data_IF_540827049548
#
_entry.id   IF_540827049548
#
_cell.length_a   1.000
_cell.length_b   1.000
_cell.length_c   1.000
_cell.angle_alpha   90.00
_cell.angle_beta   90.00
_cell.angle_gamma   90.00
#
_symmetry.space_group_name_H-M   'P 1'
#
loop_
_entity.id
_entity.type
_entity.pdbx_description
1 polymer ?
#
# COMPACT_ATOMS: atom_id res chain seq x y z
N UNK A 1 7.49 36.47 15.70
CA UNK A 1 6.39 37.16 14.38
C UNK A 1 6.07 35.51 14.35
N UNK A 2 4.85 35.65 14.83
CA UNK A 2 3.76 33.95 14.58
C UNK A 2 3.85 33.56 13.25
N UNK A 3 4.51 32.70 12.46
CA UNK A 3 4.34 31.44 11.77
C UNK A 3 3.00 30.62 12.66
N UNK A 4 2.12 30.53 12.51
CA UNK A 4 0.49 30.17 12.24
C UNK A 4 0.38 28.96 11.20
N UNK A 5 1.17 28.49 10.67
CA UNK A 5 0.69 27.34 9.77
C UNK A 5 0.60 26.06 10.49
N UNK A 6 -1.01 26.13 10.44
CA UNK A 6 -1.45 24.99 11.29
C UNK A 6 -1.37 23.58 10.54
N UNK A 7 -0.99 22.79 11.35
CA UNK A 7 -0.43 21.07 10.77
C UNK A 7 -1.98 20.70 10.06
N UNK A 8 -1.48 20.36 8.58
CA UNK A 8 -2.83 20.05 7.83
C UNK A 8 -2.91 18.78 8.38
N UNK A 9 -2.38 17.91 9.29
CA UNK A 9 -3.25 16.73 9.70
C UNK A 9 -3.96 17.42 10.69
N UNK A 10 -3.75 18.02 11.78
CA UNK A 10 -4.24 18.71 12.97
C UNK A 10 -5.59 19.37 12.53
N UNK A 11 -5.58 19.77 11.37
CA UNK A 11 -6.64 20.90 11.05
C UNK A 11 -7.38 19.88 10.52
N UNK A 12 -7.37 18.71 9.79
CA UNK A 12 -8.15 17.66 8.99
C UNK A 12 -8.45 17.09 10.46
N UNK A 13 -7.74 16.45 11.44
CA UNK A 13 -8.09 15.37 12.51
C UNK A 13 -9.45 16.63 13.26
N UNK A 14 -9.28 18.17 12.88
CA UNK A 14 -10.25 18.69 14.16
C UNK A 14 -11.49 19.00 13.30
N UNK A 15 -11.19 18.75 11.96
CA UNK A 15 -12.33 19.42 11.00
C UNK A 15 -13.35 17.91 10.79
N UNK A 16 -13.02 16.77 10.98
CA UNK A 16 -13.53 15.28 11.25
C UNK A 16 -15.11 15.68 11.61
N UNK A 17 -15.95 14.68 10.63
CA UNK A 17 -16.98 14.58 11.20
C UNK A 17 -17.76 12.89 10.76
N UNK A 18 -17.91 12.03 11.31
CA UNK A 18 -18.55 10.74 10.77
C UNK A 18 -20.10 10.57 10.69
N UNK A 19 -20.08 9.57 9.57
CA UNK A 19 -21.31 9.39 9.48
C UNK A 19 -21.80 8.39 10.05
N UNK A 20 -20.86 7.50 10.60
CA UNK A 20 -21.52 5.97 11.56
C UNK A 20 -21.32 6.23 12.62
N UNK A 21 -21.44 7.47 13.14
CA UNK A 21 -22.30 7.37 14.97
C UNK A 21 -23.15 8.58 14.78
N UNK A 22 -23.74 8.37 15.87
CA UNK A 22 -25.23 9.53 15.98
C UNK A 22 -24.46 10.74 16.46
N UNK A 23 -24.64 12.09 15.94
CA UNK A 23 -23.94 13.42 16.77
C UNK A 23 -23.82 13.70 18.01
N UNK A 24 -24.91 12.35 19.22
CA UNK A 24 -24.91 12.71 20.56
C UNK A 24 -23.56 12.24 20.45
N UNK A 25 -23.40 10.89 20.28
CA UNK A 25 -22.38 9.72 20.62
C UNK A 25 -20.95 10.36 20.01
N UNK A 26 -20.96 10.95 18.65
CA UNK A 26 -19.64 11.78 18.62
C UNK A 26 -19.36 12.92 19.54
N UNK A 27 -20.24 13.89 19.79
CA UNK A 27 -19.95 14.90 20.74
C UNK A 27 -19.50 14.32 22.33
N UNK A 28 -19.63 12.90 22.89
CA UNK A 28 -18.93 12.40 23.44
C UNK A 28 -17.89 12.13 23.31
N UNK A 29 -17.81 11.26 22.11
CA UNK A 29 -15.61 10.55 21.40
C UNK A 29 -15.22 11.73 21.11
N UNK A 30 -15.68 12.82 20.27
CA UNK A 30 -14.38 13.66 19.49
C UNK A 30 -13.39 13.43 19.98
N UNK A 31 -13.62 14.24 21.14
CA UNK A 31 -12.12 14.57 22.09
C UNK A 31 -10.98 13.31 22.28
N UNK A 32 -11.42 12.16 22.64
CA UNK A 32 -11.15 10.79 23.21
C UNK A 32 -10.35 10.24 21.78
N UNK A 33 -11.26 10.28 20.85
CA UNK A 33 -10.83 9.68 19.17
C UNK A 33 -9.85 10.96 18.50
N UNK A 34 -10.19 11.98 18.38
CA UNK A 34 -9.06 12.75 17.87
C UNK A 34 -7.64 12.64 18.57
N UNK A 35 -7.81 12.62 20.26
CA UNK A 35 -6.24 12.81 21.21
C UNK A 35 -5.51 11.55 20.52
N UNK A 36 -6.37 10.50 20.73
CA UNK A 36 -6.13 8.54 20.03
C UNK A 36 -5.44 8.88 18.52
N UNK A 37 -5.73 9.32 17.53
CA UNK A 37 -5.55 9.59 16.12
C UNK A 37 -4.02 10.41 16.10
N UNK A 38 -4.49 12.09 17.04
CA UNK A 38 -3.04 12.59 17.24
C UNK A 38 -1.74 11.53 17.83
N UNK A 39 -1.81 11.18 18.49
CA UNK A 39 -1.04 10.51 19.56
C UNK A 39 -0.76 9.13 18.63
N UNK A 40 -1.28 8.70 17.68
CA UNK A 40 -0.82 7.25 16.60
C UNK A 40 -0.64 8.34 15.62
N UNK A 41 0.75 8.44 15.41
CA UNK A 41 0.96 9.49 14.66
C UNK A 41 1.17 9.00 12.95
N UNK A 42 -0.27 9.75 12.29
CA UNK A 42 -0.75 9.55 10.75
C UNK A 42 0.32 10.36 9.90
N UNK A 43 1.08 9.65 8.97
CA UNK A 43 1.53 9.59 8.10
C UNK A 43 1.49 10.50 6.61
N UNK A 44 0.45 11.45 6.82
CA UNK A 44 -0.38 12.47 6.04
C UNK A 44 -2.05 12.36 6.24
N UNK A 45 -2.42 13.52 5.62
CA UNK A 45 -3.77 13.69 5.76
C UNK A 45 -4.72 12.52 5.65
N UNK A 46 -4.66 11.76 4.62
CA UNK A 46 -5.33 10.56 3.81
C UNK A 46 -5.42 9.67 4.84
N UNK A 47 -3.48 9.57 5.71
CA UNK A 47 -3.91 8.61 6.70
C UNK A 47 -5.02 8.68 8.07
N UNK A 48 -4.55 10.04 8.32
CA UNK A 48 -5.28 10.83 9.32
C UNK A 48 -6.98 10.41 9.75
N UNK A 49 -7.30 11.12 7.99
CA UNK A 49 -8.93 10.55 7.61
C UNK A 49 -9.33 8.57 8.18
N UNK A 50 -7.94 8.72 7.09
CA UNK A 50 -8.20 6.61 6.97
C UNK A 50 -8.88 6.04 8.84
N UNK A 51 -7.37 6.78 9.47
CA UNK A 51 -7.62 6.31 11.02
C UNK A 51 -8.91 6.77 11.59
N UNK A 52 -9.43 8.17 11.58
CA UNK A 52 -10.39 8.83 11.73
C UNK A 52 -12.05 7.04 11.59
N UNK A 53 -11.99 7.44 10.38
CA UNK A 53 -12.61 6.92 9.69
C UNK A 53 -12.99 4.75 10.20
N UNK A 54 -11.71 4.37 10.25
CA UNK A 54 -11.64 3.34 10.98
C UNK A 54 -12.38 3.13 12.11
N UNK A 55 -12.05 3.82 12.79
CA UNK A 55 -12.04 4.08 14.54
C UNK A 55 -13.69 4.30 14.94
N UNK A 56 -14.15 5.09 13.90
CA UNK A 56 -15.70 5.42 14.32
C UNK A 56 -16.33 4.30 13.18
N UNK A 57 -16.06 3.54 12.61
CA UNK A 57 -16.48 2.12 12.04
C UNK A 57 -16.66 1.07 13.01
N UNK A 58 -15.93 1.13 13.39
CA UNK A 58 -15.74 0.41 14.79
C UNK A 58 -16.55 0.52 16.05
N UNK A 59 -16.18 1.87 16.12
CA UNK A 59 -17.18 2.51 17.70
C UNK A 59 -18.28 1.71 17.31
N UNK A 60 -18.88 2.37 15.95
CA UNK A 60 -20.40 2.08 15.50
C UNK A 60 -20.63 0.54 15.75
N UNK A 61 -20.15 -0.27 15.27
CA UNK A 61 -20.16 -1.80 15.18
C UNK A 61 -20.38 -2.05 16.52
N UNK A 62 -19.24 -1.81 17.66
CA UNK A 62 -19.29 -1.91 18.94
C UNK A 62 -20.45 -1.56 19.46
N UNK A 63 -21.15 -0.30 19.26
CA UNK A 63 -22.19 0.20 20.09
C UNK A 63 -23.59 -0.94 19.56
N UNK A 64 -23.55 -1.09 18.44
CA UNK A 64 -24.04 -2.07 17.83
C UNK A 64 -24.22 -3.25 18.87
N UNK A 65 -23.29 -4.10 19.22
CA UNK A 65 -23.14 -5.29 19.69
C UNK A 65 -22.57 -5.24 21.34
N UNK A 66 -22.76 -4.44 21.63
CA UNK A 66 -22.44 -4.67 22.98
C UNK A 66 -23.44 -3.91 23.97
N UNK A 67 -23.73 -4.26 24.56
CA UNK A 67 -24.85 -3.64 25.88
C UNK A 67 -24.10 -1.99 26.77
N UNK A 68 -22.78 -2.15 26.61
CA UNK A 68 -21.84 -1.10 27.33
C UNK A 68 -21.31 -0.27 26.65
N UNK A 69 -21.85 0.89 25.69
CA UNK A 69 -21.50 1.94 26.01
C UNK A 69 -20.11 2.85 26.51
N UNK A 70 -18.60 2.37 25.93
CA UNK A 70 -17.73 2.53 26.96
C UNK A 70 -16.92 4.09 25.96
N UNK A 71 -16.49 4.95 27.08
CA UNK A 71 -15.84 6.12 26.55
C UNK A 71 -14.22 5.93 27.01
N UNK A 72 -13.69 4.95 27.28
CA UNK A 72 -12.48 4.67 27.69
C UNK A 72 -11.86 3.57 25.91
N UNK A 73 -10.72 4.62 25.20
CA UNK A 73 -10.67 3.62 24.11
C UNK A 73 -9.58 2.65 24.26
N UNK A 74 -9.04 2.25 25.25
CA UNK A 74 -8.33 1.07 26.21
C UNK A 74 -9.09 -0.19 25.87
N UNK A 75 -10.07 0.45 26.94
CA UNK A 75 -11.26 -1.14 26.79
C UNK A 75 -12.68 -0.79 25.31
N UNK A 76 -12.18 0.37 24.55
CA UNK A 76 -12.74 -0.14 23.46
C UNK A 76 -11.97 -1.14 22.43
N UNK A 77 -10.64 -0.84 22.29
CA UNK A 77 -9.87 -1.22 21.39
C UNK A 77 -8.77 -2.21 22.26
N UNK A 78 -9.88 -3.70 22.45
CA UNK A 78 -9.12 -4.95 22.56
C UNK A 78 -8.92 -5.59 21.78
N UNK A 79 -7.55 -6.26 21.31
CA UNK A 79 -7.54 -7.24 19.96
C UNK A 79 -8.43 -8.27 19.85
N UNK A 80 -9.41 -8.77 21.36
CA UNK A 80 -10.25 -9.88 20.74
C UNK A 80 -11.86 -8.74 20.00
N UNK A 81 -11.71 -7.80 20.67
CA UNK A 81 -13.42 -6.67 19.40
C UNK A 81 -12.51 -6.34 18.16
N UNK A 82 -11.02 -6.36 17.82
CA UNK A 82 -10.91 -6.01 16.58
C UNK A 82 -11.04 -7.32 16.09
N UNK A 83 -10.66 -8.66 16.45
CA UNK A 83 -10.96 -9.72 15.57
C UNK A 83 -12.01 -10.13 15.31
N UNK A 84 -13.07 -9.98 16.56
CA UNK A 84 -14.83 -9.88 15.81
C UNK A 84 -14.88 -9.09 15.22
N UNK A 85 -14.95 -7.64 15.16
CA UNK A 85 -15.13 -6.99 14.19
C UNK A 85 -14.55 -6.93 12.33
N UNK A 86 -13.40 -7.31 12.57
CA UNK A 86 -12.77 -7.41 11.29
C UNK A 86 -13.65 -9.15 10.80
N UNK A 87 -13.78 -10.15 11.33
CA UNK A 87 -14.12 -10.93 10.81
C UNK A 87 -16.01 -11.11 10.23
N UNK A 88 -17.00 -10.05 11.40
CA UNK A 88 -17.97 -9.61 10.45
C UNK A 88 -17.58 -8.85 9.16
N UNK A 89 -16.77 -7.95 9.71
CA UNK A 89 -16.50 -6.83 8.40
C UNK A 89 -16.24 -7.70 6.63
N UNK A 90 -15.48 -9.28 7.16
CA UNK A 90 -15.18 -10.33 5.96
C UNK A 90 -16.67 -10.57 5.64
N UNK A 91 -17.52 -10.60 6.15
CA UNK A 91 -19.17 -11.16 4.90
C UNK A 91 -19.60 -10.25 4.25
N UNK A 92 -18.55 -9.15 4.11
CA UNK A 92 -19.35 -8.16 3.25
C UNK A 92 -18.62 -7.45 2.70
N UNK A 93 -17.27 -7.09 2.87
CA UNK A 93 -15.96 -6.42 2.11
C UNK A 93 -14.97 -7.45 1.55
N UNK A 94 -14.28 -6.59 1.05
CA UNK A 94 -13.13 -7.33 0.28
C UNK A 94 -11.82 -7.31 1.40
N UNK A 95 -11.13 -8.43 0.87
CA UNK A 95 -10.00 -8.89 1.76
C UNK A 95 -8.95 -7.52 2.22
N UNK A 96 -8.72 -7.00 1.13
CA UNK A 96 -8.10 -5.76 1.18
C UNK A 96 -8.28 -4.42 1.72
N UNK A 97 -9.79 -4.50 2.15
CA UNK A 97 -10.40 -3.36 2.74
C UNK A 97 -10.19 -4.05 4.41
N UNK A 98 -10.78 -5.46 4.37
CA UNK A 98 -10.11 -5.68 5.95
C UNK A 98 -9.02 -5.83 6.76
N UNK A 99 -7.97 -6.12 5.99
CA UNK A 99 -6.37 -6.12 5.94
C UNK A 99 -6.26 -4.39 6.55
N UNK A 100 -6.54 -3.69 5.43
CA UNK A 100 -6.14 -2.45 5.94
C UNK A 100 -7.25 -1.58 7.03
N UNK A 101 -8.33 -2.37 7.39
CA UNK A 101 -8.88 -1.49 8.65
C UNK A 101 -8.29 -2.69 10.30
N UNK A 102 -7.93 -3.81 9.96
CA UNK A 102 -7.19 -4.46 10.72
C UNK A 102 -5.82 -3.90 11.42
N UNK A 103 -4.95 -3.24 9.96
CA UNK A 103 -3.54 -2.60 10.55
C UNK A 103 -4.06 -1.65 10.84
N UNK A 104 -4.89 -0.48 10.77
CA UNK A 104 -5.04 0.73 11.48
C UNK A 104 -5.78 0.51 12.49
N UNK A 105 -6.76 -0.23 13.29
CA UNK A 105 -7.45 -0.90 14.55
C UNK A 105 -6.35 -1.29 15.53
N UNK A 106 -5.26 -2.01 14.65
CA UNK A 106 -4.10 -2.34 15.32
C UNK A 106 -3.16 -1.68 15.77
N UNK A 107 -2.54 -0.39 15.18
CA UNK A 107 -2.20 1.03 15.02
C UNK A 107 -2.71 1.54 16.51
N UNK A 108 -3.79 2.03 16.47
CA UNK A 108 -4.75 2.23 17.18
C UNK A 108 -4.67 1.55 18.75
N UNK A 109 -4.73 0.33 19.19
CA UNK A 109 -4.92 -0.59 20.29
C UNK A 109 -2.96 -0.79 20.83
N UNK A 110 -2.18 -0.69 19.82
CA UNK A 110 -0.71 -0.35 20.37
C UNK A 110 -0.82 0.69 21.07
N UNK A 111 -1.13 2.17 20.29
CA UNK A 111 -1.15 3.46 20.85
C UNK A 111 -2.02 3.56 22.00
N UNK A 112 -3.06 3.11 22.18
CA UNK A 112 -4.08 2.95 23.40
C UNK A 112 -3.08 2.31 25.07
N UNK A 113 -2.91 1.32 24.30
CA UNK A 113 -2.27 0.04 25.31
C UNK A 113 -0.61 0.65 25.84
N UNK A 114 0.04 1.66 25.33
CA UNK A 114 1.68 1.82 25.50
C UNK A 114 2.00 1.33 24.96
N UNK A 115 1.92 -0.29 23.85
CA UNK A 115 2.53 -1.06 23.35
C UNK A 115 3.19 -0.44 22.64
N UNK A 116 4.69 -1.06 22.25
CA UNK A 116 5.36 -0.56 21.53
C UNK A 116 4.90 -0.98 19.58
N UNK A 117 5.51 -0.27 18.88
CA UNK A 117 5.56 -0.88 17.61
C UNK A 117 6.34 -2.07 17.78
N UNK A 118 6.05 -2.97 17.13
CA UNK A 118 7.14 -3.95 16.46
C UNK A 118 8.05 -3.59 15.46
N UNK A 119 9.16 -3.46 15.94
CA UNK A 119 10.21 -2.98 14.83
C UNK A 119 10.19 -3.60 13.77
N UNK A 120 9.75 -2.68 12.43
CA UNK A 120 9.77 -3.75 11.30
C UNK A 120 11.17 -3.56 10.88
N UNK A 121 12.13 -3.19 11.61
CA UNK A 121 13.25 -3.11 11.13
C UNK A 121 13.95 -5.17 10.63
N UNK A 122 13.32 -5.54 11.58
CA UNK A 122 13.36 -7.43 12.05
C UNK A 122 12.46 -8.17 10.95
N UNK A 123 11.06 -7.82 11.06
CA UNK A 123 10.12 -8.79 10.00
C UNK A 123 10.22 -8.38 8.88
N UNK A 124 11.17 -7.84 7.84
CA UNK A 124 10.84 -7.48 6.67
C UNK A 124 12.52 -8.58 6.24
N UNK A 125 13.74 -9.23 7.42
CA UNK A 125 14.78 -10.19 6.65
C UNK A 125 14.36 -12.01 6.05
N UNK A 126 12.99 -11.83 6.94
CA UNK A 126 12.07 -13.49 7.04
C UNK A 126 11.03 -13.41 6.00
N UNK A 127 10.97 -13.96 4.74
CA UNK A 127 9.65 -14.52 4.14
C UNK A 127 8.43 -13.63 4.10
N UNK A 128 9.10 -12.70 3.64
CA UNK A 128 7.92 -11.89 2.40
C UNK A 128 8.11 -13.55 1.03
N UNK A 129 7.64 -14.22 1.41
CA UNK A 129 7.07 -14.99 0.05
C UNK A 129 6.44 -13.91 -0.85
N UNK A 130 7.82 -14.01 -1.54
CA UNK A 130 7.50 -12.93 -3.10
C UNK A 130 5.96 -14.05 -3.84
N UNK A 131 4.97 -13.21 -3.29
CA UNK A 131 3.55 -13.98 -3.99
C UNK A 131 3.95 -13.34 -5.53
N UNK A 132 4.30 -14.53 -6.05
CA UNK A 132 4.56 -14.62 -7.69
C UNK A 132 4.02 -13.99 -8.52
N UNK A 133 3.84 -12.87 -8.80
CA UNK A 133 3.89 -11.91 -9.82
C UNK A 133 4.17 -12.46 -11.01
N UNK A 134 3.07 -12.68 -12.04
CA UNK A 134 3.10 -12.64 -13.02
C UNK A 134 4.07 -11.83 -13.82
N UNK A 135 4.97 -11.99 -14.94
CA UNK A 135 5.25 -11.15 -15.50
C UNK A 135 4.12 -10.45 -16.65
N UNK A 136 4.65 -9.12 -16.90
CA UNK A 136 3.45 -8.62 -18.07
C UNK A 136 3.86 -9.87 -19.52
N UNK A 137 2.64 -9.93 -20.45
CA UNK A 137 2.81 -10.24 -21.38
C UNK A 137 3.32 -9.84 -22.41
N UNK A 138 3.89 -9.65 -23.37
CA UNK A 138 4.35 -8.64 -24.92
C UNK A 138 2.98 -8.04 -24.95
N UNK A 139 2.21 -8.71 -25.18
CA UNK A 139 0.96 -8.05 -25.38
C UNK A 139 0.27 -7.14 -24.63
N UNK A 140 0.26 -7.48 -23.35
CA UNK A 140 0.02 -6.11 -21.93
C UNK A 140 0.86 -5.04 -22.54
N UNK A 141 2.17 -5.29 -22.21
CA UNK A 141 3.17 -4.36 -22.54
C UNK A 141 2.89 -3.18 -23.52
N UNK A 142 3.01 -4.17 -24.78
CA UNK A 142 2.39 -3.11 -26.59
C UNK A 142 1.32 -2.31 -26.09
N UNK A 143 -0.06 -2.72 -25.67
CA UNK A 143 -0.78 -2.15 -25.22
C UNK A 143 -0.59 -1.14 -24.09
N UNK A 144 -0.09 -1.14 -22.95
CA UNK A 144 0.31 -0.46 -22.62
C UNK A 144 1.45 0.77 -22.72
N UNK A 145 2.64 0.74 -23.58
CA UNK A 145 3.08 1.62 -23.93
C UNK A 145 2.28 2.06 -26.06
N UNK A 146 1.35 1.59 -25.90
CA UNK A 146 0.50 1.94 -27.11
C UNK A 146 -0.15 2.98 -26.69
N UNK A 147 -0.71 3.43 -25.49
CA UNK A 147 -1.54 4.83 -24.85
C UNK A 147 -0.58 5.83 -24.82
N UNK A 148 -0.95 7.24 -25.16
CA UNK A 148 -0.48 8.35 -25.61
C UNK A 148 -0.08 8.89 -24.48
N UNK A 149 0.32 8.30 -23.20
CA UNK A 149 0.66 9.04 -21.88
C UNK A 149 1.96 8.69 -21.28
N UNK A 150 2.63 10.24 -21.55
CA UNK A 150 4.11 10.05 -21.38
C UNK A 150 4.36 9.91 -19.95
N UNK A 151 3.69 9.61 -19.05
CA UNK A 151 3.65 9.30 -17.68
C UNK A 151 4.02 7.69 -17.62
N UNK A 152 3.47 6.50 -18.30
CA UNK A 152 3.02 5.53 -18.81
C UNK A 152 4.52 4.86 -19.79
N UNK A 153 5.10 5.65 -20.20
CA UNK A 153 6.33 5.32 -20.95
C UNK A 153 6.94 5.82 -19.92
N UNK A 154 7.59 6.81 -19.04
CA UNK A 154 8.54 7.32 -18.11
C UNK A 154 8.10 6.14 -17.13
N UNK A 155 7.15 5.80 -16.46
CA UNK A 155 7.31 4.06 -15.71
C UNK A 155 7.79 2.90 -15.20
N UNK A 156 7.28 2.49 -17.17
CA UNK A 156 7.48 1.29 -17.98
C UNK A 156 8.93 1.45 -18.04
N UNK A 157 9.66 2.63 -19.31
CA UNK A 157 10.82 2.37 -19.72
C UNK A 157 11.76 2.40 -18.14
N UNK A 158 11.43 3.00 -17.03
CA UNK A 158 12.58 2.75 -15.70
C UNK A 158 12.32 1.47 -15.42
N UNK A 159 11.29 1.16 -15.13
CA UNK A 159 11.28 -0.18 -14.96
C UNK A 159 12.29 -1.52 -15.18
N UNK A 160 11.26 -1.06 -16.98
CA UNK A 160 12.05 -2.48 -18.06
C UNK A 160 13.81 -1.77 -18.03
N UNK A 161 14.60 -0.77 -17.81
CA UNK A 161 15.81 -0.57 -18.25
C UNK A 161 16.49 -1.37 -16.97
N UNK A 162 16.09 -0.58 -15.55
CA UNK A 162 16.97 -0.48 -14.38
C UNK A 162 16.51 -1.54 -13.27
N UNK A 163 15.09 -2.01 -13.19
CA UNK A 163 14.41 -2.65 -12.17
C UNK A 163 13.57 -1.81 -11.13
N UNK A 164 13.81 -0.59 -11.51
CA UNK A 164 13.77 0.36 -10.51
C UNK A 164 12.39 0.47 -10.51
N UNK A 165 11.19 0.14 -9.38
CA UNK A 165 9.17 0.60 -9.30
C UNK A 165 9.90 1.26 -7.97
N UNK A 166 8.45 1.82 -7.68
CA UNK A 166 8.11 2.18 -6.41
C UNK A 166 8.21 1.07 -5.29
N UNK A 167 8.69 1.79 -4.19
CA UNK A 167 9.25 3.27 -4.11
C UNK A 167 10.48 3.30 -4.33
N UNK A 168 11.58 2.64 -4.67
CA UNK A 168 12.57 3.15 -4.81
C UNK A 168 13.00 4.04 -6.10
N UNK A 169 11.55 4.18 -6.92
CA UNK A 169 11.29 5.06 -8.16
C UNK A 169 11.54 6.54 -7.45
N UNK A 170 11.28 6.68 -6.30
CA UNK A 170 10.96 8.77 -5.75
C UNK A 170 11.99 8.94 -5.47
N UNK A 171 13.37 8.10 -5.46
CA UNK A 171 14.33 8.58 -5.00
C UNK A 171 15.62 8.23 -6.00
N UNK A 172 15.73 7.38 -7.14
CA UNK A 172 15.81 7.09 -8.14
C UNK A 172 16.47 8.36 -9.03
N UNK A 173 18.13 8.76 -9.13
CA UNK A 173 18.46 9.86 -10.05
C UNK A 173 17.35 9.94 -11.20
N UNK A 174 17.20 9.01 -12.13
CA UNK A 174 16.38 8.77 -13.31
C UNK A 174 14.87 8.71 -13.07
N UNK A 175 14.36 8.77 -11.61
CA UNK A 175 12.65 8.04 -11.20
C UNK A 175 11.98 8.90 -11.56
N UNK A 176 10.92 8.71 -10.84
CA UNK A 176 9.97 9.84 -10.71
C UNK A 176 8.80 9.95 -9.49
N UNK A 177 8.33 10.97 -8.97
CA UNK A 177 7.35 11.34 -8.13
C UNK A 177 6.31 10.41 -8.11
N UNK A 178 5.51 10.40 -7.11
CA UNK A 178 4.25 9.41 -6.67
C UNK A 178 3.19 10.06 -7.73
N UNK A 179 3.32 11.32 -8.11
CA UNK A 179 2.48 11.57 -8.64
C UNK A 179 2.37 11.47 -10.28
N UNK A 180 3.29 11.22 -10.52
CA UNK A 180 3.62 10.49 -12.06
C UNK A 180 3.35 8.82 -12.31
N UNK A 181 3.61 8.47 -10.92
CA UNK A 181 2.87 6.78 -11.03
C UNK A 181 1.12 6.54 -10.44
N UNK A 182 1.16 7.90 -9.84
CA UNK A 182 -0.47 7.16 -9.58
C UNK A 182 -1.49 7.94 -11.22
N UNK A 183 -0.46 8.88 -11.45
CA UNK A 183 -1.49 9.63 -13.19
C UNK A 183 -1.37 8.25 -14.33
N UNK A 184 0.13 7.13 -14.20
CA UNK A 184 0.10 6.29 -15.29
C UNK A 184 -0.64 5.22 -15.21
N UNK A 185 -0.97 5.14 -13.43
CA UNK A 185 -2.04 3.84 -13.21
C UNK A 185 -3.70 4.03 -13.60
N UNK A 186 -3.80 5.46 -13.55
CA UNK A 186 -5.05 5.69 -14.07
C UNK A 186 -5.46 5.46 -15.26
N UNK A 187 -4.22 5.83 -16.25
CA UNK A 187 -4.75 6.37 -17.63
C UNK A 187 -4.33 4.75 -17.91
N UNK A 188 -3.50 3.74 -17.37
CA UNK A 188 -3.37 2.37 -17.78
C UNK A 188 -5.18 1.69 -17.56
N UNK A 189 -5.22 2.38 -16.38
CA UNK A 189 -7.09 1.61 -15.82
C UNK A 189 -8.03 1.76 -16.45
N UNK A 190 -7.79 3.37 -17.35
CA UNK A 190 -9.37 3.43 -18.28
C UNK A 190 -8.85 2.60 -19.59
N UNK A 191 -7.70 1.99 -19.54
CA UNK A 191 -7.14 0.74 -20.81
C UNK A 191 -8.09 -0.30 -20.82
N UNK A 192 -8.38 -0.67 -19.68
CA UNK A 192 -8.29 -2.08 -18.49
C UNK A 192 -7.52 -2.74 -18.31
N UNK A 193 -6.11 -2.05 -18.27
CA UNK A 193 -4.77 -2.80 -17.60
C UNK A 193 -4.30 -2.16 -17.14
N UNK A 194 -4.33 -3.32 -15.78
CA UNK A 194 -4.20 -3.06 -14.40
C UNK A 194 -1.99 -2.53 -14.20
N UNK A 195 -2.22 -1.19 -14.27
CA UNK A 195 -0.03 -1.28 -13.76
C UNK A 195 -0.07 -1.54 -12.74
N UNK A 196 1.17 -2.27 -12.42
CA UNK A 196 1.64 -2.82 -11.14
C UNK A 196 2.88 -2.83 -10.90
N UNK A 197 3.42 -2.39 -9.94
CA UNK A 197 4.95 -2.22 -9.90
C UNK A 197 5.78 -3.78 -9.64
N UNK A 198 4.88 -4.25 -9.09
CA UNK A 198 5.72 -5.96 -8.69
C UNK A 198 5.39 -6.58 -10.16
N UNK A 199 4.62 -6.66 -10.79
CA UNK A 199 4.39 -7.26 -12.69
C UNK A 199 5.66 -6.51 -13.09
N UNK A 200 5.91 -5.32 -13.08
CA UNK A 200 6.66 -4.64 -13.48
C UNK A 200 8.18 -4.95 -13.30
N UNK A 201 8.36 -4.79 -12.24
CA UNK A 201 9.91 -5.58 -11.77
C UNK A 201 9.98 -7.48 -11.65
N UNK A 202 8.97 -8.03 -12.02
CA UNK A 202 8.92 -9.54 -12.56
C UNK A 202 9.09 -9.60 -13.72
N UNK A 203 8.72 -8.20 -14.53
CA UNK A 203 8.97 -8.29 -16.36
C UNK A 203 10.27 -8.21 -16.52
N UNK A 204 10.80 -7.10 -15.90
CA UNK A 204 12.24 -6.89 -16.00
C UNK A 204 13.25 -8.29 -15.55
N UNK A 205 13.04 -8.34 -14.50
CA UNK A 205 13.50 -9.94 -13.68
C UNK A 205 13.63 -10.94 -15.31
N UNK A 206 12.47 -11.05 -15.50
CA UNK A 206 12.11 -12.04 -16.26
C UNK A 206 13.35 -11.84 -17.98
N UNK A 207 13.22 -10.73 -18.11
CA UNK A 207 14.04 -10.14 -19.20
C UNK A 207 15.47 -10.07 -19.20
N UNK A 208 16.07 -9.74 -17.58
CA UNK A 208 17.44 -10.16 -17.40
C UNK A 208 17.49 -11.30 -17.40
N UNK A 209 16.75 -12.26 -16.96
CA UNK A 209 17.34 -13.95 -16.70
C UNK A 209 17.69 -14.87 -18.09
N UNK A 210 16.86 -14.20 -19.16
CA UNK A 210 17.35 -14.57 -21.01
C UNK A 210 18.54 -14.16 -21.46
N UNK A 211 18.88 -13.16 -20.61
CA UNK A 211 20.37 -13.08 -20.70
C UNK A 211 21.46 -13.72 -20.43
N UNK A 212 22.54 -13.98 -21.37
CA UNK A 212 23.58 -14.98 -20.90
C UNK A 212 24.92 -14.48 -19.78
N UNK A 213 23.84 -13.73 -18.69
CA UNK A 213 24.62 -12.73 -17.73
C UNK A 213 24.70 -13.94 -16.46
N UNK A 214 26.12 -13.96 -15.80
CA UNK A 214 26.58 -14.69 -14.46
C UNK A 214 25.21 -14.38 -13.47
N UNK A 215 24.46 -15.19 -12.99
CA UNK A 215 23.92 -14.65 -11.93
C UNK A 215 24.13 -13.95 -10.66
N UNK A 216 25.25 -14.05 -10.21
CA UNK A 216 26.47 -12.80 -9.21
C UNK A 216 25.89 -11.24 -9.62
N UNK A 217 26.32 -11.24 -11.02
CA UNK A 217 25.61 -10.02 -11.85
C UNK A 217 24.59 -8.93 -12.21
N UNK A 218 23.79 -10.24 -12.13
CA UNK A 218 22.16 -10.17 -11.90
C UNK A 218 21.66 -9.31 -10.24
N UNK A 219 22.17 -10.12 -9.48
CA UNK A 219 22.13 -10.17 -7.77
C UNK A 219 22.45 -8.23 -7.75
N UNK A 220 23.70 -8.19 -7.89
CA UNK A 220 24.12 -6.86 -8.03
C UNK A 220 23.35 -5.66 -8.93
N UNK A 221 22.62 -6.32 -10.16
CA UNK A 221 21.55 -5.41 -10.53
C UNK A 221 20.02 -5.34 -9.83
N UNK A 222 20.06 -5.97 -8.73
CA UNK A 222 18.88 -5.61 -8.12
C UNK A 222 17.87 -6.96 -8.06
N UNK A 223 18.28 -8.10 -8.63
CA UNK A 223 17.54 -9.20 -9.37
C UNK A 223 17.91 -9.80 -7.25
N UNK A 224 16.48 -10.40 -6.63
CA UNK A 224 16.74 -11.29 -5.30
C UNK A 224 17.24 -12.84 -5.67
N UNK A 225 17.97 -13.45 -5.01
CA UNK A 225 17.34 -14.94 -4.96
C UNK A 225 16.15 -15.51 -5.21
N UNK A 226 15.52 -14.86 -4.85
CA UNK A 226 13.89 -14.86 -4.91
C UNK A 226 13.66 -15.35 -6.29
N UNK A 227 13.81 -14.03 -7.23
CA UNK A 227 13.60 -13.69 -8.95
C UNK A 227 14.51 -14.89 -9.28
N UNK A 228 15.79 -15.64 -9.02
CA UNK A 228 16.12 -16.09 -9.97
C UNK A 228 15.87 -17.54 -9.47
N UNK A 229 15.37 -18.01 -8.20
CA UNK A 229 14.34 -19.51 -7.88
C UNK A 229 12.63 -19.20 -9.14
N UNK A 230 12.41 -17.91 -8.56
CA UNK A 230 10.63 -17.89 -9.68
C UNK A 230 11.45 -18.21 -10.96
N UNK A 231 12.23 -17.80 -11.60
CA UNK A 231 12.59 -17.84 -13.20
C UNK A 231 12.79 -19.01 -13.51
N UNK A 232 13.74 -20.07 -12.80
CA UNK A 232 14.33 -21.30 -12.95
C UNK A 232 13.59 -22.21 -13.38
N UNK A 233 11.95 -22.06 -12.75
CA UNK A 233 10.83 -23.18 -12.57
C UNK A 233 9.89 -22.66 -13.49
N UNK A 234 9.40 -21.55 -14.29
CA UNK A 234 8.65 -21.14 -15.21
C UNK A 234 9.22 -21.17 -16.85
N UNK A 235 10.27 -21.46 -16.95
CA UNK A 235 10.73 -21.44 -18.43
C UNK A 235 10.08 -21.98 -19.36
N UNK A 236 9.44 -21.72 -20.44
CA UNK A 236 9.26 -21.85 -21.94
C UNK A 236 9.77 -20.24 -22.68
N UNK A 237 10.77 -20.77 -23.46
CA UNK A 237 11.70 -19.96 -24.16
C UNK A 237 10.92 -19.13 -24.70
N UNK A 238 10.64 -17.91 -25.02
CA UNK A 238 9.86 -17.14 -26.27
C UNK A 238 11.68 -16.83 -27.20
N UNK A 239 10.99 -16.48 -28.58
CA UNK A 239 12.42 -16.46 -29.71
C UNK A 239 13.30 -14.90 -29.09
N UNK A 240 14.33 -14.45 -29.12
CA UNK A 240 15.21 -13.17 -29.39
C UNK A 240 14.47 -12.55 -30.22
N UNK A 241 14.10 -12.90 -31.23
CA UNK A 241 13.98 -11.69 -32.57
C UNK A 241 13.32 -10.59 -31.98
N UNK A 242 12.06 -10.09 -31.28
CA UNK A 242 11.38 -9.21 -30.90
C UNK A 242 12.12 -8.23 -30.20
N UNK A 243 13.46 -8.19 -29.91
CA UNK A 243 14.18 -7.06 -29.32
C UNK A 243 14.81 -6.01 -29.97
N UNK A 244 15.15 -6.05 -31.74
CA UNK A 244 16.07 -5.51 -32.34
C UNK A 244 15.07 -3.69 -32.67
N UNK A 245 13.80 -3.34 -31.71
CA UNK A 245 13.18 -2.18 -31.93
C UNK A 245 13.25 -0.92 -31.11
N UNK A 246 14.35 -1.05 -30.65
CA UNK A 246 15.02 0.40 -30.21
C UNK A 246 16.14 0.95 -29.95
N UNK A 247 17.43 1.10 -30.82
CA UNK A 247 18.55 1.71 -31.29
C UNK A 247 18.22 3.16 -32.00
#
# INVERSE_FOLDING_TARGET
MNHNSADPIAKRIAAYTPTTLSAQRWKQLRKVVCELVQSTPPHNTEDAKSLLVATCNYLAWLDKNTSTATTNMADALTETRIIAYTAELATSAAQKTVKNQLGRLRRLHRNAHNIPTPNTSTANTTTHTAQRCTPYSPEELNTLLSLTNPEITTTVTLALTTGTVIPTAHTHPNGYPRSVWDTARRAARTAGIQLDSRRLHATWAHQQSQLPTPAAQLIRQGLSTTDLNTISRTVHPLPVEQLKLAR
#
